data_IF_959393825305
#
_entry.id   IF_959393825305
#
_cell.length_a   1.000
_cell.length_b   1.000
_cell.length_c   1.000
_cell.angle_alpha   90.00
_cell.angle_beta   90.00
_cell.angle_gamma   90.00
#
_symmetry.space_group_name_H-M   'P 1'
#
loop_
_entity.id
_entity.type
_entity.pdbx_description
1 polymer ?
#
# COMPACT_ATOMS: atom_id res chain seq x y z
N UNK A 1 13.85 12.61 3.89
CA UNK A 1 12.31 12.83 3.53
C UNK A 1 12.40 14.35 4.11
N UNK A 2 13.32 15.15 4.35
CA UNK A 2 13.43 16.87 4.31
C UNK A 2 12.59 17.37 3.74
N UNK A 3 12.93 16.96 2.75
CA UNK A 3 12.97 17.82 1.20
C UNK A 3 11.64 17.63 0.71
N UNK A 4 10.45 16.67 1.00
CA UNK A 4 9.24 15.80 0.11
C UNK A 4 8.43 17.55 0.29
N UNK A 5 7.27 17.44 -0.88
CA UNK A 5 6.33 18.70 -0.37
C UNK A 5 4.96 17.63 -0.13
N UNK A 6 3.78 18.45 0.06
CA UNK A 6 2.70 18.15 0.62
C UNK A 6 2.27 16.50 -0.09
N UNK A 7 2.34 16.88 -1.79
CA UNK A 7 2.07 15.76 -2.38
C UNK A 7 2.99 14.67 -2.31
N UNK A 8 4.37 14.95 -2.10
CA UNK A 8 5.25 13.90 -2.54
C UNK A 8 5.32 13.03 -1.04
N UNK A 9 4.88 13.63 -0.05
CA UNK A 9 4.32 13.81 1.47
C UNK A 9 3.19 11.92 1.18
N UNK A 10 2.31 12.49 0.89
CA UNK A 10 1.27 11.76 0.37
C UNK A 10 1.22 10.51 -0.64
N UNK A 11 1.65 10.69 -1.52
CA UNK A 11 2.23 9.48 -2.30
C UNK A 11 3.11 8.57 -1.98
N UNK A 12 4.21 9.54 -1.02
CA UNK A 12 5.25 8.41 0.37
C UNK A 12 4.65 7.74 1.20
N UNK A 13 3.68 8.12 1.54
CA UNK A 13 2.38 7.36 2.44
C UNK A 13 1.78 6.51 1.81
N UNK A 14 1.31 6.59 0.61
CA UNK A 14 0.62 5.66 -0.34
C UNK A 14 1.67 4.48 -0.93
N UNK A 15 2.87 4.81 -1.18
CA UNK A 15 3.74 4.03 -1.30
C UNK A 15 3.70 2.67 0.03
N UNK A 16 3.25 3.00 1.12
CA UNK A 16 3.63 2.59 2.22
C UNK A 16 4.80 2.56 3.36
N UNK A 17 5.39 3.93 2.71
CA UNK A 17 6.22 4.56 3.86
C UNK A 17 6.11 5.33 4.58
N UNK A 18 6.59 5.88 5.71
CA UNK A 18 6.60 7.26 6.57
C UNK A 18 7.44 7.56 6.79
N UNK A 19 7.36 8.98 6.73
CA UNK A 19 8.16 10.14 7.31
C UNK A 19 9.15 9.80 8.36
N UNK A 20 10.30 9.63 8.58
CA UNK A 20 11.44 9.83 9.54
C UNK A 20 11.56 10.49 10.49
N UNK A 21 11.55 11.23 11.39
CA UNK A 21 12.07 11.82 12.14
C UNK A 21 13.49 11.88 12.27
N UNK A 22 14.62 12.85 12.52
CA UNK A 22 15.64 12.85 12.66
C UNK A 22 16.73 11.67 13.58
N UNK A 23 15.53 12.06 14.76
CA UNK A 23 15.97 11.68 16.18
C UNK A 23 15.88 10.42 16.10
N UNK A 24 14.66 9.67 15.38
CA UNK A 24 14.68 8.13 14.66
C UNK A 24 15.26 7.89 13.37
N UNK A 25 15.71 8.43 12.69
CA UNK A 25 16.57 8.31 12.11
C UNK A 25 17.90 7.58 12.39
N UNK A 26 18.92 8.75 13.21
CA UNK A 26 19.97 8.36 14.08
C UNK A 26 19.83 7.10 14.65
N UNK A 27 18.78 7.06 15.50
CA UNK A 27 18.63 5.64 16.35
C UNK A 27 18.82 4.33 14.91
N UNK A 28 17.56 5.00 14.10
CA UNK A 28 18.41 3.49 13.18
C UNK A 28 19.64 3.35 12.45
N UNK A 29 20.62 4.36 12.09
CA UNK A 29 21.37 4.75 11.48
C UNK A 29 22.44 3.65 12.44
N UNK A 30 22.76 4.27 14.50
CA UNK A 30 23.15 3.41 15.14
C UNK A 30 23.33 2.33 15.46
N UNK A 31 21.76 1.62 15.12
CA UNK A 31 21.54 -0.05 14.95
C UNK A 31 22.37 -0.61 14.14
N UNK A 32 22.18 0.48 12.84
CA UNK A 32 23.08 0.04 11.42
C UNK A 32 24.14 -0.63 11.51
N UNK A 33 25.08 0.57 12.26
CA UNK A 33 26.57 -0.05 12.36
C UNK A 33 26.87 -0.72 13.52
N UNK A 34 25.79 -0.89 14.79
CA UNK A 34 26.12 -1.73 15.29
C UNK A 34 25.75 -3.21 14.72
N UNK A 35 25.36 -3.47 13.68
CA UNK A 35 24.87 -4.59 12.90
C UNK A 35 25.65 -5.23 12.33
N UNK A 36 26.78 -4.37 11.59
CA UNK A 36 28.08 -4.50 11.26
C UNK A 36 27.76 -5.25 9.83
N UNK A 37 27.09 -4.89 8.89
CA UNK A 37 26.56 -5.87 7.82
C UNK A 37 26.83 -4.66 6.80
N UNK A 38 27.92 -4.86 5.77
CA UNK A 38 28.63 -4.01 4.73
C UNK A 38 26.68 -3.26 3.65
N UNK A 39 26.02 -3.51 3.85
CA UNK A 39 25.24 -3.14 3.29
C UNK A 39 23.57 -3.07 4.06
N UNK A 40 23.11 -2.04 4.52
CA UNK A 40 22.04 -2.09 5.46
C UNK A 40 21.01 -0.81 4.79
N UNK A 41 20.03 -1.31 4.21
CA UNK A 41 18.54 -0.30 4.02
C UNK A 41 17.43 -0.82 5.55
N UNK A 42 17.14 0.68 5.96
CA UNK A 42 16.44 1.23 6.89
C UNK A 42 16.08 2.20 6.70
N UNK A 43 14.61 1.83 6.98
CA UNK A 43 13.68 3.08 6.79
C UNK A 43 12.07 2.77 7.91
N UNK A 44 11.77 3.59 7.93
CA UNK A 44 9.94 3.23 8.71
C UNK A 44 9.05 2.58 7.57
N UNK A 45 8.30 1.44 7.38
CA UNK A 45 7.58 1.54 7.01
C UNK A 45 5.96 1.43 7.70
N UNK A 46 5.20 2.50 6.65
CA UNK A 46 3.95 2.28 7.53
C UNK A 46 3.12 1.42 7.24
N UNK A 47 3.16 0.26 8.59
CA UNK A 47 2.26 -0.75 8.31
C UNK A 47 0.86 -0.60 8.16
N UNK A 48 0.33 0.59 6.95
CA UNK A 48 -0.54 -0.46 6.90
C UNK A 48 -0.63 -1.76 6.04
N UNK A 49 -1.71 -2.36 6.65
CA UNK A 49 -1.83 -3.60 5.29
C UNK A 49 -1.90 -3.76 4.17
N UNK A 50 -1.09 -3.25 3.59
CA UNK A 50 -1.05 -3.25 1.66
C UNK A 50 -0.28 -4.33 1.54
N UNK A 51 -1.38 -5.09 1.10
CA UNK A 51 -1.08 -6.15 -0.21
C UNK A 51 0.33 -5.32 -1.57
N UNK A 52 0.25 -4.49 -0.95
CA UNK A 52 1.18 -4.12 -2.19
C UNK A 52 2.45 -2.81 -0.72
N UNK A 53 2.87 -4.02 0.02
CA UNK A 53 4.33 -3.31 0.10
C UNK A 53 5.09 -3.95 -1.26
N UNK A 54 6.49 -2.78 -1.33
CA UNK A 54 7.40 -3.35 -2.74
C UNK A 54 7.92 -4.42 -2.31
N UNK A 55 7.72 -5.53 -3.28
CA UNK A 55 8.32 -7.41 -3.01
C UNK A 55 9.81 -7.29 -2.56
N UNK A 56 10.70 -6.30 -1.94
CA UNK A 56 11.64 -6.25 -1.54
C UNK A 56 11.32 -6.13 0.66
N UNK A 57 10.39 -5.82 0.85
CA UNK A 57 10.15 -5.69 2.12
C UNK A 57 9.07 -7.10 2.85
N UNK A 58 9.14 -8.15 1.63
CA UNK A 58 8.59 -9.75 1.97
C UNK A 58 9.41 -10.93 2.14
N UNK A 59 10.85 -10.70 2.64
CA UNK A 59 10.76 -11.91 2.97
C UNK A 59 10.10 -12.63 3.79
N UNK A 60 8.86 -13.45 2.62
CA UNK A 60 7.59 -14.25 3.62
C UNK A 60 6.55 -13.57 3.46
N UNK A 61 6.34 -14.80 2.20
CA UNK A 61 4.55 -14.99 1.38
C UNK A 61 3.63 -14.09 2.22
N UNK A 62 3.14 -12.70 2.37
CA UNK A 62 2.13 -12.55 2.12
C UNK A 62 0.99 -12.68 1.18
N UNK A 63 0.53 -13.57 1.12
CA UNK A 63 -0.92 -13.74 0.45
C UNK A 63 -1.70 -12.41 0.19
N UNK A 64 -1.38 -11.37 -0.56
CA UNK A 64 -2.70 -10.53 -0.58
C UNK A 64 -4.13 -11.31 -0.61
N UNK A 65 -4.55 -11.18 0.79
CA UNK A 65 -5.79 -11.10 1.49
C UNK A 65 -5.97 -9.90 0.78
N UNK A 66 -6.91 -9.75 0.07
CA UNK A 66 -7.81 -8.33 -0.08
C UNK A 66 -8.28 -8.11 0.71
N UNK A 67 -8.72 -7.07 1.13
CA UNK A 67 -9.31 -6.41 2.82
C UNK A 67 -10.68 -6.70 1.88
N UNK A 68 -11.54 -7.48 1.62
CA UNK A 68 -13.01 -7.60 1.38
C UNK A 68 -13.92 -8.83 2.56
N UNK A 69 -13.41 -8.27 4.06
CA UNK A 69 -14.26 -8.90 4.81
C UNK A 69 -15.32 -9.30 4.59
N UNK A 70 -15.59 -10.78 4.10
CA UNK A 70 -16.94 -11.16 4.42
C UNK A 70 -17.87 -10.98 2.98
N UNK A 71 -16.89 -10.59 1.54
CA UNK A 71 -17.79 -10.08 0.49
C UNK A 71 -17.59 -11.57 -0.52
N UNK A 72 -18.41 -11.89 -1.46
CA UNK A 72 -18.23 -12.63 -2.49
C UNK A 72 -17.04 -12.58 -3.39
N UNK A 73 -16.49 -13.42 -3.42
CA UNK A 73 -15.40 -13.87 -4.07
C UNK A 73 -15.87 -13.02 -5.65
N UNK A 74 -14.99 -12.45 -6.40
CA UNK A 74 -15.50 -11.55 -7.55
C UNK A 74 -16.15 -12.52 -8.72
N UNK A 75 -15.36 -13.07 -9.18
CA UNK A 75 -15.66 -14.41 -10.11
C UNK A 75 -16.92 -15.23 -10.02
N UNK A 76 -17.54 -15.34 -8.55
CA UNK A 76 -18.98 -15.29 -8.13
C UNK A 76 -19.87 -14.46 -8.78
N UNK A 77 -19.57 -13.37 -7.94
CA UNK A 77 -20.41 -11.68 -8.48
C UNK A 77 -20.41 -11.68 -9.91
N UNK A 78 -19.22 -12.30 -10.79
CA UNK A 78 -19.25 -12.03 -12.31
C UNK A 78 -20.42 -12.84 -12.80
N UNK A 79 -20.11 -14.16 -12.46
CA UNK A 79 -21.02 -15.77 -12.68
C UNK A 79 -22.33 -14.88 -12.51
N UNK A 80 -23.12 -14.16 -11.76
CA UNK A 80 -24.40 -14.00 -11.15
C UNK A 80 -25.14 -12.67 -11.98
N UNK A 81 -23.80 -11.70 -13.15
CA UNK A 81 -24.52 -11.29 -13.69
C UNK A 81 -24.44 -11.66 -14.59
N UNK A 82 -25.68 -10.93 -16.23
CA UNK A 82 -25.51 -11.48 -17.37
C UNK A 82 -24.53 -10.84 -17.95
N UNK A 83 -24.26 -10.91 -19.35
CA UNK A 83 -22.92 -10.85 -19.93
C UNK A 83 -22.48 -9.21 -19.96
N UNK A 84 -24.12 -8.31 -20.59
CA UNK A 84 -23.87 -6.83 -20.70
C UNK A 84 -24.00 -6.32 -19.22
N UNK A 85 -23.97 -6.91 -18.30
CA UNK A 85 -23.99 -6.16 -16.82
C UNK A 85 -22.14 -6.07 -16.27
N UNK A 86 -21.57 -7.20 -16.74
CA UNK A 86 -20.30 -7.65 -16.44
C UNK A 86 -19.27 -5.91 -16.46
N UNK A 87 -19.22 -5.79 -17.97
CA UNK A 87 -18.25 -4.64 -18.33
C UNK A 87 -18.23 -3.33 -17.56
N UNK A 88 -19.78 -3.18 -17.11
CA UNK A 88 -19.78 -1.95 -16.42
C UNK A 88 -19.75 -2.17 -15.10
N UNK A 89 -19.89 -2.77 -14.66
CA UNK A 89 -20.10 -3.72 -12.96
C UNK A 89 -18.09 -3.40 -12.78
N UNK A 90 -17.34 -4.39 -13.61
CA UNK A 90 -16.18 -4.13 -13.15
C UNK A 90 -15.65 -3.03 -13.06
N UNK A 91 -15.91 -1.56 -14.42
CA UNK A 91 -15.40 -0.97 -14.75
C UNK A 91 -15.78 0.44 -13.20
N UNK A 92 -16.90 0.14 -13.17
CA UNK A 92 -17.22 1.26 -11.38
C UNK A 92 -16.55 0.78 -10.60
N UNK A 93 -16.46 -0.87 -10.69
CA UNK A 93 -15.39 -1.09 -9.71
C UNK A 93 -13.73 -0.99 -9.07
N UNK A 94 -13.74 -1.14 -10.43
CA UNK A 94 -12.04 -0.28 -11.01
C UNK A 94 -11.94 0.99 -10.62
N UNK A 95 -12.88 2.02 -11.04
CA UNK A 95 -12.76 3.13 -11.19
C UNK A 95 -12.90 3.65 -9.56
N UNK A 96 -13.66 3.05 -8.80
CA UNK A 96 -13.88 2.78 -7.08
C UNK A 96 -12.62 2.66 -6.48
N UNK A 97 -12.17 1.45 -7.00
CA UNK A 97 -10.54 1.16 -6.40
C UNK A 97 -9.95 1.92 -6.26
N UNK A 98 -9.58 2.58 -8.05
CA UNK A 98 -8.43 3.41 -7.85
C UNK A 98 -8.78 4.98 -7.46
N UNK A 99 -10.17 4.91 -7.38
CA UNK A 99 -9.98 6.45 -6.85
C UNK A 99 -9.66 6.84 -5.37
N UNK A 100 -10.24 5.20 -4.61
CA UNK A 100 -9.59 5.21 -3.65
C UNK A 100 -7.94 5.37 -3.03
N UNK A 101 -7.03 4.52 -3.80
CA UNK A 101 -5.95 4.84 -3.97
C UNK A 101 -5.39 6.06 -4.43
N UNK A 102 -5.93 6.57 -4.87
CA UNK A 102 -5.35 7.66 -5.79
C UNK A 102 -6.03 9.17 -4.92
N UNK A 103 -7.08 8.94 -3.45
CA UNK A 103 -7.07 9.64 -2.93
C UNK A 103 -8.68 10.58 -3.37
N UNK A 104 -9.17 9.97 -3.97
CA UNK A 104 -10.05 10.53 -5.16
C UNK A 104 -11.21 9.58 -4.58
N UNK A 105 -11.19 9.35 -3.57
CA UNK A 105 -12.99 8.57 -2.80
C UNK A 105 -13.83 9.81 -2.58
N UNK A 106 -14.29 10.20 -3.18
CA UNK A 106 -15.82 11.58 -2.67
C UNK A 106 -16.32 10.89 -2.09
N UNK A 107 -16.16 11.55 -0.64
CA UNK A 107 -17.68 11.65 0.35
C UNK A 107 -18.71 12.39 -0.54
N UNK A 108 -19.50 11.14 -0.76
CA UNK A 108 -20.66 11.49 -0.81
C UNK A 108 -21.92 11.83 0.62
#
# INVERSE_FOLDING_TARGET
NAHLDDRELDRFEQDGFRAVTDAEGLALFDRALAAGRPTLLVGAVAVRASAAAPDTAAAGTAEVSGAGSGAVPLGERLAELSAPEREPYLLALVVREVASVLGHASTA
#
